data_IF_092656224096
#
_entry.id   IF_092656224096
#
_cell.length_a   1.000
_cell.length_b   1.000
_cell.length_c   1.000
_cell.angle_alpha   90.00
_cell.angle_beta   90.00
_cell.angle_gamma   90.00
#
_symmetry.space_group_name_H-M   'P 1'
#
loop_
_entity.id
_entity.type
_entity.pdbx_description
1 polymer ?
#
# COMPACT_ATOMS: atom_id res chain seq x y z
N UNK A 1 1.96 15.54 33.57
CA UNK A 1 2.56 14.66 32.15
C UNK A 1 1.31 14.08 32.01
N UNK A 2 0.65 13.57 31.32
CA UNK A 2 -0.61 12.65 31.19
C UNK A 2 0.47 11.32 30.62
N UNK A 3 0.10 10.33 31.20
CA UNK A 3 0.66 8.95 30.62
C UNK A 3 -0.39 8.65 29.77
N UNK A 4 0.25 7.58 28.73
CA UNK A 4 -0.64 7.01 27.86
C UNK A 4 -1.01 5.85 28.48
N UNK A 5 -2.47 5.23 28.39
CA UNK A 5 -3.19 4.11 29.10
C UNK A 5 -2.51 2.62 28.78
N UNK A 6 -2.27 1.99 29.51
CA UNK A 6 -1.62 0.89 29.98
C UNK A 6 -1.79 -0.43 28.71
N UNK A 7 -2.29 -0.08 27.83
CA UNK A 7 -2.94 -0.73 26.89
C UNK A 7 -2.17 -0.03 25.63
N UNK A 8 -2.04 0.85 25.77
CA UNK A 8 -1.31 1.46 24.29
C UNK A 8 -0.65 0.76 24.01
N UNK A 9 -0.71 0.92 21.95
CA UNK A 9 -0.16 -0.21 21.32
C UNK A 9 1.04 0.84 20.93
N UNK A 10 2.15 0.50 21.20
CA UNK A 10 3.73 0.89 20.64
C UNK A 10 4.18 -0.08 19.28
N UNK A 11 4.64 0.76 18.92
CA UNK A 11 5.35 -0.36 17.40
C UNK A 11 6.06 0.49 16.24
N UNK A 12 5.90 -0.36 15.53
CA UNK A 12 6.61 0.30 13.79
C UNK A 12 5.80 -0.07 13.00
N UNK A 13 6.53 0.25 11.43
CA UNK A 13 5.68 0.33 10.62
C UNK A 13 7.06 -0.44 9.30
N UNK A 14 6.27 -1.27 8.84
CA UNK A 14 7.39 -1.74 7.42
C UNK A 14 6.23 -1.62 6.25
N UNK A 15 6.65 -1.96 4.79
CA UNK A 15 5.51 -1.96 3.68
C UNK A 15 6.20 -3.52 2.98
N UNK A 16 5.60 -4.38 2.51
CA UNK A 16 6.01 -5.39 1.51
C UNK A 16 7.14 -4.83 0.51
N UNK A 17 7.15 -4.02 -0.36
CA UNK A 17 7.87 -3.84 -1.47
C UNK A 17 9.36 -3.10 -0.70
N UNK A 18 9.13 -2.90 0.99
CA UNK A 18 10.17 -2.08 1.56
C UNK A 18 11.31 -3.47 2.73
N UNK A 19 10.54 -4.46 2.63
CA UNK A 19 11.26 -5.12 3.60
C UNK A 19 11.03 -6.71 3.05
N UNK A 20 10.23 -7.43 1.95
CA UNK A 20 9.55 -8.99 1.72
C UNK A 20 10.87 -9.23 0.52
N UNK A 21 11.39 -8.52 -0.30
CA UNK A 21 12.70 -9.37 -1.11
C UNK A 21 11.31 -10.39 -1.97
N UNK A 22 12.06 -11.54 -2.33
CA UNK A 22 11.24 -12.61 -3.36
C UNK A 22 10.40 -11.92 -3.62
N UNK A 23 10.76 -11.19 -4.57
CA UNK A 23 9.79 -10.69 -5.69
C UNK A 23 9.08 -11.84 -6.83
N UNK A 24 10.32 -12.88 -7.14
CA UNK A 24 9.84 -13.53 -8.23
C UNK A 24 9.38 -15.28 -7.49
N UNK A 25 9.57 -15.37 -5.88
CA UNK A 25 9.43 -16.51 -5.65
C UNK A 25 7.92 -16.66 -4.93
N UNK A 26 7.67 -17.97 -4.62
CA UNK A 26 6.12 -18.62 -4.24
C UNK A 26 5.10 -18.03 -5.07
N UNK A 27 5.63 -18.09 -6.09
CA UNK A 27 4.32 -17.85 -7.58
C UNK A 27 3.89 -16.09 -7.49
N UNK A 28 4.49 -15.21 -6.92
CA UNK A 28 4.09 -13.84 -6.72
C UNK A 28 4.21 -13.30 -7.78
N UNK A 29 3.36 -12.61 -8.47
CA UNK A 29 3.37 -11.63 -9.76
C UNK A 29 4.27 -10.61 -9.38
N UNK A 30 4.35 -9.11 -10.73
CA UNK A 30 5.20 -7.76 -10.42
C UNK A 30 3.89 -7.20 -10.61
N UNK A 31 4.31 -6.18 -9.68
CA UNK A 31 3.49 -5.01 -9.08
C UNK A 31 4.41 -3.60 -9.43
N UNK A 32 3.46 -2.78 -9.49
CA UNK A 32 4.02 -1.26 -9.64
C UNK A 32 5.47 -1.05 -9.34
N UNK A 33 5.40 -1.23 -8.18
CA UNK A 33 6.99 -1.14 -7.08
C UNK A 33 8.19 -1.99 -7.60
N UNK A 34 7.58 -3.01 -8.05
CA UNK A 34 8.89 -3.77 -8.85
C UNK A 34 9.71 -3.39 -9.97
N UNK A 35 9.27 -2.75 -10.86
CA UNK A 35 9.52 -1.77 -12.11
C UNK A 35 10.03 -0.49 -11.82
N UNK A 36 10.12 -0.25 -10.48
CA UNK A 36 10.51 1.18 -10.28
C UNK A 36 11.76 0.86 -9.77
N UNK A 37 13.15 1.48 -10.48
CA UNK A 37 14.16 1.30 -10.40
C UNK A 37 15.10 2.08 -9.53
N UNK A 38 16.47 1.97 -9.07
CA UNK A 38 17.23 2.57 -8.66
C UNK A 38 17.95 3.78 -9.37
N UNK A 39 18.16 5.00 -9.10
CA UNK A 39 19.42 5.84 -10.11
C UNK A 39 17.99 6.97 -10.78
N UNK A 40 18.71 7.30 -12.01
CA UNK A 40 17.69 8.76 -12.03
C UNK A 40 16.33 8.18 -13.11
N UNK A 41 16.18 7.04 -13.26
CA UNK A 41 14.74 6.57 -13.63
C UNK A 41 13.61 6.61 -12.87
N UNK A 42 14.39 6.30 -11.54
CA UNK A 42 13.38 6.32 -10.52
C UNK A 42 12.23 7.40 -10.61
N UNK A 43 12.01 8.20 -10.20
CA UNK A 43 11.34 9.37 -10.16
C UNK A 43 10.23 9.72 -11.48
N UNK A 44 11.30 9.31 -12.35
CA UNK A 44 10.50 9.29 -13.60
C UNK A 44 9.55 8.56 -14.16
N UNK A 45 9.84 7.18 -13.84
CA UNK A 45 9.04 5.82 -13.63
C UNK A 45 8.05 6.06 -12.89
N UNK A 46 7.81 6.74 -11.55
CA UNK A 46 7.29 6.80 -10.37
C UNK A 46 5.80 7.68 -10.53
N UNK A 47 6.36 8.74 -11.37
CA UNK A 47 5.67 9.63 -11.58
C UNK A 47 4.65 9.39 -13.04
N UNK A 48 5.42 8.41 -13.84
CA UNK A 48 4.59 7.82 -14.91
C UNK A 48 4.96 8.71 -16.26
N UNK A 49 6.12 9.19 -15.84
CA UNK A 49 6.93 9.95 -17.45
C UNK A 49 7.19 8.80 -18.30
N UNK A 50 8.09 8.12 -17.42
CA UNK A 50 8.41 6.95 -18.23
C UNK A 50 7.65 5.67 -18.40
N UNK A 51 7.38 5.24 -19.63
CA UNK A 51 6.66 4.29 -18.92
C UNK A 51 7.89 2.62 -18.60
N UNK A 52 7.75 1.78 -17.49
CA UNK A 52 8.20 0.99 -17.25
C UNK A 52 7.03 -0.27 -16.99
N UNK A 53 6.67 -1.10 -17.73
CA UNK A 53 6.30 -2.19 -16.98
C UNK A 53 6.81 -3.79 -17.38
N UNK A 54 7.75 -3.89 -17.28
CA UNK A 54 8.61 -5.08 -17.10
C UNK A 54 10.20 -4.95 -16.43
N UNK A 55 10.88 -5.55 -15.74
CA UNK A 55 12.17 -5.58 -15.31
C UNK A 55 12.82 -5.76 -16.20
N UNK A 56 14.26 -4.69 -16.26
CA UNK A 56 15.01 -5.22 -17.52
C UNK A 56 16.71 -5.51 -16.89
N UNK A 57 17.55 -6.40 -16.97
CA UNK A 57 19.03 -6.15 -16.70
C UNK A 57 20.04 -4.88 -16.76
N UNK A 58 19.56 -3.77 -17.19
CA UNK A 58 20.25 -2.70 -17.22
C UNK A 58 20.30 -2.17 -16.02
N UNK A 59 19.34 -2.51 -15.39
CA UNK A 59 18.48 -1.86 -13.94
C UNK A 59 18.69 -2.28 -12.75
N UNK A 60 19.23 -1.77 -11.55
CA UNK A 60 18.74 -2.67 -10.38
C UNK A 60 17.63 -1.49 -9.54
N UNK A 61 17.05 -3.18 -8.75
CA UNK A 61 15.40 -2.82 -8.66
C UNK A 61 15.86 -3.32 -6.80
N UNK A 62 15.29 -1.61 -6.01
CA UNK A 62 16.28 -2.49 -4.59
C UNK A 62 14.55 -3.14 -4.14
N UNK A 63 13.49 -3.49 -4.61
CA UNK A 63 12.31 -3.95 -3.80
C UNK A 63 12.80 -5.47 -4.38
N UNK A 64 13.17 -6.14 -4.81
CA UNK A 64 13.57 -7.31 -5.18
C UNK A 64 14.11 -8.39 -4.41
N UNK A 65 15.36 -7.54 -4.15
CA UNK A 65 15.81 -8.09 -2.62
C UNK A 65 15.57 -7.34 -1.00
N UNK A 66 15.49 -6.00 -0.67
CA UNK A 66 15.22 -5.35 0.11
C UNK A 66 16.24 -5.45 1.44
N UNK A 67 15.42 -6.21 2.34
CA UNK A 67 15.64 -6.48 3.57
C UNK A 67 15.55 -8.33 3.44
N UNK A 68 15.01 -8.93 2.84
CA UNK A 68 14.63 -10.34 2.23
C UNK A 68 13.64 -11.12 3.68
N UNK A 69 12.96 -9.87 4.05
CA UNK A 69 11.67 -10.45 5.27
C UNK A 69 11.65 -11.66 4.76
N UNK A 70 10.94 -12.29 3.88
CA UNK A 70 10.27 -12.91 3.32
C UNK A 70 11.07 -14.33 3.92
N UNK A 71 12.15 -14.60 3.93
CA UNK A 71 12.85 -15.90 4.28
C UNK A 71 13.27 -15.86 6.11
N UNK A 72 13.66 -14.38 6.54
CA UNK A 72 13.69 -14.24 7.85
C UNK A 72 12.80 -13.56 8.71
N UNK A 73 11.71 -13.80 8.27
CA UNK A 73 10.13 -12.66 9.26
C UNK A 73 10.16 -13.23 10.77
N UNK A 74 11.04 -14.85 10.71
CA UNK A 74 10.27 -14.92 12.20
C UNK A 74 11.54 -14.46 13.31
N UNK A 75 12.80 -14.20 12.94
CA UNK A 75 13.82 -13.92 13.46
C UNK A 75 13.46 -11.63 13.19
N UNK A 76 13.02 -11.34 12.95
CA UNK A 76 12.26 -9.85 12.66
C UNK A 76 12.26 -10.02 13.40
N UNK A 77 10.64 -10.66 13.36
CA UNK A 77 9.59 -10.14 14.41
C UNK A 77 9.68 -10.45 16.01
N UNK A 78 10.75 -11.54 16.36
CA UNK A 78 11.68 -11.67 17.66
C UNK A 78 12.24 -10.93 17.79
N UNK A 79 12.64 -9.52 16.96
CA UNK A 79 13.88 -8.97 17.57
C UNK A 79 13.15 -7.66 17.37
N UNK A 80 12.05 -7.36 16.88
CA UNK A 80 10.47 -6.04 17.25
C UNK A 80 10.09 -6.44 18.47
N UNK A 81 9.60 -7.54 18.94
CA UNK A 81 9.22 -8.24 20.73
C UNK A 81 10.48 -7.74 21.52
N UNK A 82 11.90 -8.07 21.19
CA UNK A 82 12.93 -7.32 21.83
C UNK A 82 13.10 -5.80 22.24
N UNK A 83 12.45 -5.11 20.95
CA UNK A 83 12.47 -3.83 20.96
C UNK A 83 10.92 -3.47 21.89
N UNK A 84 10.47 -4.14 21.69
CA UNK A 84 9.13 -3.80 23.01
C UNK A 84 8.38 -3.85 22.15
N UNK A 85 7.54 -3.89 20.69
CA UNK A 85 6.67 -4.02 20.06
C UNK A 85 5.39 -4.43 20.88
N UNK A 86 4.11 -4.19 20.86
CA UNK A 86 3.24 -4.15 20.79
C UNK A 86 1.88 -4.22 19.72
N UNK A 87 2.47 -3.59 18.63
CA UNK A 87 1.87 -3.18 17.44
C UNK A 87 2.79 -3.51 16.46
N UNK A 88 2.57 -4.23 15.22
CA UNK A 88 3.24 -4.31 13.97
C UNK A 88 2.56 -4.08 12.89
N UNK A 89 2.56 -2.80 12.60
CA UNK A 89 2.27 -2.37 11.03
C UNK A 89 2.93 -2.72 10.28
N UNK A 90 2.22 -3.23 9.05
CA UNK A 90 2.59 -4.24 7.68
C UNK A 90 1.67 -4.00 6.56
N UNK A 91 2.41 -4.78 5.46
CA UNK A 91 1.10 -4.47 4.30
C UNK A 91 1.32 -6.00 3.85
N UNK A 92 0.57 -6.40 2.70
CA UNK A 92 0.67 -7.61 2.03
C UNK A 92 0.54 -7.44 0.64
N UNK A 93 1.43 -7.88 -0.08
CA UNK A 93 1.62 -7.92 -1.59
C UNK A 93 0.50 -8.47 -2.57
N UNK A 94 -0.51 -7.41 -2.70
CA UNK A 94 -1.52 -8.21 -3.60
C UNK A 94 -1.12 -9.16 -4.37
N UNK A 95 0.09 -8.81 -5.24
CA UNK A 95 0.15 -9.89 -6.37
C UNK A 95 1.00 -11.34 -5.31
N UNK A 96 1.14 -11.29 -4.05
CA UNK A 96 1.94 -12.67 -3.65
C UNK A 96 0.25 -13.32 -3.49
N UNK A 97 -0.74 -12.95 -3.27
CA UNK A 97 -1.73 -13.23 -3.13
C UNK A 97 -3.31 -13.70 -4.40
N UNK A 98 -2.73 -12.63 -5.38
CA UNK A 98 -3.44 -12.72 -6.83
C UNK A 98 -2.46 -12.31 -7.73
N UNK A 99 -1.51 -13.22 -7.94
CA UNK A 99 -0.23 -12.80 -9.33
C UNK A 99 -1.03 -12.27 -10.11
N UNK A 100 -1.98 -12.21 -10.89
CA UNK A 100 -2.77 -11.61 -12.46
C UNK A 100 -3.35 -10.30 -11.38
N UNK A 101 -3.77 -9.98 -9.97
CA UNK A 101 -4.40 -8.89 -9.61
C UNK A 101 -6.01 -9.56 -9.34
N UNK A 102 -6.37 -10.31 -10.34
CA UNK A 102 -7.82 -10.61 -10.85
C UNK A 102 -7.93 -12.32 -11.06
N UNK A 103 -7.01 -12.94 -10.40
CA UNK A 103 -7.26 -14.60 -10.24
C UNK A 103 -8.56 -15.33 -9.53
N UNK A 104 -9.23 -16.09 -10.41
CA UNK A 104 -10.17 -16.19 -9.89
C UNK A 104 -9.97 -17.23 -8.46
N UNK A 105 -8.70 -17.68 -8.25
CA UNK A 105 -8.55 -18.68 -7.20
C UNK A 105 -7.13 -17.99 -6.91
N UNK A 106 -7.31 -17.79 -5.19
CA UNK A 106 -5.75 -17.00 -4.51
C UNK A 106 -4.62 -18.01 -4.55
N UNK A 107 -3.55 -17.56 -4.55
CA UNK A 107 -2.01 -18.54 -4.32
C UNK A 107 -1.83 -18.54 -2.94
N UNK A 108 -1.97 -19.98 -2.68
CA UNK A 108 -2.01 -20.78 -1.47
C UNK A 108 -0.73 -20.34 -0.94
N UNK A 109 0.58 -20.15 -1.71
CA UNK A 109 1.46 -20.04 -0.71
C UNK A 109 1.99 -18.95 -0.56
N UNK A 110 1.12 -17.96 -0.86
CA UNK A 110 1.48 -15.78 -0.45
C UNK A 110 0.12 -16.15 0.96
N UNK A 111 -0.39 -17.02 0.74
CA UNK A 111 -1.78 -16.64 1.90
C UNK A 111 -1.14 -17.59 2.79
N UNK A 112 -0.15 -18.42 3.03
CA UNK A 112 0.33 -19.50 4.09
C UNK A 112 1.29 -18.31 4.66
N UNK A 113 2.13 -17.99 3.81
CA UNK A 113 3.57 -17.11 4.42
C UNK A 113 2.88 -15.78 5.30
N UNK A 114 2.32 -14.89 4.69
CA UNK A 114 1.24 -13.93 5.82
C UNK A 114 0.34 -14.95 7.06
N UNK A 115 -0.20 -15.73 7.41
CA UNK A 115 -0.48 -16.64 8.10
C UNK A 115 0.08 -16.89 8.98
N UNK A 116 1.47 -17.79 8.61
CA UNK A 116 2.88 -17.82 9.56
C UNK A 116 2.94 -16.63 10.14
N UNK A 117 3.54 -14.99 9.41
CA UNK A 117 3.90 -13.91 9.76
C UNK A 117 3.34 -13.80 10.66
N UNK A 118 1.73 -13.29 11.15
CA UNK A 118 0.75 -12.99 12.06
C UNK A 118 1.21 -14.24 12.71
N UNK A 119 1.21 -15.03 13.34
CA UNK A 119 1.17 -16.24 13.82
C UNK A 119 1.95 -16.13 14.52
N UNK A 120 3.12 -15.45 13.69
CA UNK A 120 4.26 -15.60 14.78
C UNK A 120 3.99 -14.14 15.70
N UNK A 121 3.89 -13.16 15.03
CA UNK A 121 3.52 -11.90 15.50
C UNK A 121 2.85 -12.00 17.01
N UNK A 122 1.42 -13.00 16.68
CA UNK A 122 0.93 -13.26 18.26
C UNK A 122 1.21 -13.85 18.56
N UNK A 123 2.67 -14.74 18.73
CA UNK A 123 3.06 -15.75 19.54
C UNK A 123 4.50 -14.76 20.75
N UNK A 124 4.41 -13.19 20.20
CA UNK A 124 5.18 -12.43 20.93
C UNK A 124 4.12 -11.59 21.28
N UNK A 125 2.83 -12.02 21.40
CA UNK A 125 1.78 -10.75 21.84
C UNK A 125 2.12 -9.45 20.89
N UNK A 126 2.00 -9.24 19.48
CA UNK A 126 2.61 -8.13 19.04
C UNK A 126 0.62 -8.05 17.67
N UNK A 127 0.25 -7.24 18.61
CA UNK A 127 -0.91 -7.04 17.60
C UNK A 127 -0.42 -6.76 15.59
N UNK A 128 -1.01 -7.47 15.03
CA UNK A 128 -0.70 -7.28 13.23
C UNK A 128 -1.59 -5.82 13.12
N UNK A 129 -1.51 -4.47 12.12
CA UNK A 129 -2.22 -3.70 11.56
C UNK A 129 -1.84 -3.98 10.00
N UNK A 130 -2.81 -4.42 9.36
CA UNK A 130 -2.23 -4.43 8.03
C UNK A 130 -3.02 -3.46 6.85
N UNK A 131 -1.82 -3.18 6.01
CA UNK A 131 -2.51 -2.06 4.80
C UNK A 131 -2.52 -3.08 3.94
N UNK A 132 -3.99 -3.03 3.06
CA UNK A 132 -4.33 -4.44 2.31
C UNK A 132 -3.84 -3.60 0.74
N UNK A 133 -3.63 -2.35 0.48
CA UNK A 133 -2.66 -1.79 -0.93
C UNK A 133 -1.42 -0.52 -0.22
N UNK A 134 -0.25 -0.80 -0.57
CA UNK A 134 1.00 -0.12 -0.10
C UNK A 134 1.69 0.01 -1.56
N UNK A 135 1.00 0.74 -2.52
CA UNK A 135 1.82 1.30 -3.41
C UNK A 135 1.75 0.11 -4.45
N UNK A 136 1.52 -1.13 -4.20
CA UNK A 136 1.21 -2.30 -5.09
C UNK A 136 0.74 -2.99 -6.18
N UNK A 137 0.25 -2.05 -6.81
CA UNK A 137 -0.85 -1.96 -7.49
C UNK A 137 -0.34 -3.48 -8.81
N UNK A 138 -0.76 -4.43 -9.38
CA UNK A 138 -0.41 -5.38 -10.01
C UNK A 138 -0.21 -4.92 -11.91
N UNK A 139 1.10 -5.48 -11.99
CA UNK A 139 1.27 -4.84 -13.62
C UNK A 139 0.77 -6.01 -14.36
N UNK A 140 -0.27 -7.08 -13.97
CA UNK A 140 -0.80 -6.95 -15.06
C UNK A 140 -2.44 -6.34 -15.15
N UNK A 141 -2.53 -6.14 -14.12
CA UNK A 141 -4.42 -4.99 -13.94
C UNK A 141 -3.51 -3.82 -14.59
N UNK A 142 -2.44 -3.18 -14.52
CA UNK A 142 -2.01 -2.01 -15.31
C UNK A 142 -2.14 -2.12 -17.06
N UNK A 143 -1.73 -3.47 -17.14
CA UNK A 143 -1.42 -3.57 -18.81
C UNK A 143 -2.73 -3.90 -19.32
N UNK A 144 -3.87 -4.50 -18.48
CA UNK A 144 -5.21 -4.83 -18.87
C UNK A 144 -5.70 -3.86 -18.94
N UNK A 145 -6.34 -2.95 -18.03
CA UNK A 145 -7.27 -2.03 -17.43
C UNK A 145 -6.36 -0.70 -17.73
N UNK A 146 -4.93 -0.58 -17.50
CA UNK A 146 -4.60 0.87 -16.97
C UNK A 146 -4.43 1.17 -15.97
N UNK A 147 -4.26 0.44 -15.35
CA UNK A 147 -4.83 0.62 -14.01
C UNK A 147 -5.45 1.40 -12.73
N UNK A 148 -5.41 2.31 -12.18
CA UNK A 148 -6.75 2.87 -11.05
C UNK A 148 -7.39 3.67 -12.23
N UNK A 149 -7.37 3.93 -13.07
CA UNK A 149 -8.55 4.63 -14.12
C UNK A 149 -9.31 3.80 -14.79
N UNK A 150 -9.51 2.61 -14.68
CA UNK A 150 -10.34 1.87 -15.01
C UNK A 150 -11.26 1.35 -13.84
N UNK A 151 -12.52 1.47 -13.90
CA UNK A 151 -13.48 1.05 -12.88
C UNK A 151 -13.26 -0.61 -12.48
N UNK A 152 -13.20 -1.20 -12.94
CA UNK A 152 -12.74 -2.90 -13.14
C UNK A 152 -11.62 -2.93 -11.87
N UNK A 153 -11.03 -2.44 -11.93
CA UNK A 153 -9.97 -2.40 -10.56
C UNK A 153 -10.67 -2.34 -9.01
N UNK A 154 -11.84 -1.61 -9.29
CA UNK A 154 -13.12 -1.53 -7.58
C UNK A 154 -13.44 -2.72 -7.40
N UNK A 155 -13.82 -3.73 -8.60
CA UNK A 155 -14.39 -5.14 -8.09
C UNK A 155 -12.83 -5.90 -8.48
N UNK A 156 -11.86 -5.83 -8.80
CA UNK A 156 -10.64 -6.75 -8.63
C UNK A 156 -10.21 -6.38 -7.35
N UNK A 157 -10.01 -5.41 -6.95
CA UNK A 157 -9.67 -5.10 -5.32
C UNK A 157 -10.57 -5.32 -4.09
N UNK A 158 -11.96 -5.41 -4.73
CA UNK A 158 -12.86 -6.03 -3.55
C UNK A 158 -12.76 -7.58 -3.30
N UNK A 159 -12.84 -7.92 -4.54
CA UNK A 159 -12.56 -10.02 -4.36
C UNK A 159 -10.92 -9.83 -3.57
N UNK A 160 -9.73 -9.49 -4.24
CA UNK A 160 -8.52 -9.56 -2.70
C UNK A 160 -9.33 -8.88 -1.31
N UNK A 161 -9.13 -7.75 -1.27
CA UNK A 161 -9.91 -7.91 0.05
C UNK A 161 -10.62 -8.87 0.51
N UNK A 162 -11.41 -9.64 -0.32
CA UNK A 162 -12.55 -10.58 0.32
C UNK A 162 -11.92 -11.99 0.71
N UNK A 163 -10.78 -12.30 0.25
CA UNK A 163 -10.25 -13.52 -0.07
C UNK A 163 -9.42 -13.41 1.32
N UNK A 164 -8.84 -12.38 1.54
CA UNK A 164 -8.13 -12.09 2.75
C UNK A 164 -8.79 -11.75 4.03
N UNK A 165 -10.14 -11.43 3.69
CA UNK A 165 -10.95 -10.93 5.14
C UNK A 165 -11.51 -12.54 5.69
N UNK A 166 -11.34 -13.45 4.56
CA UNK A 166 -12.16 -14.73 4.72
C UNK A 166 -10.67 -15.64 5.15
N UNK A 167 -9.59 -15.47 4.52
CA UNK A 167 -8.80 -16.02 5.26
C UNK A 167 -7.94 -16.02 6.72
N UNK A 168 -7.75 -14.56 6.84
CA UNK A 168 -7.31 -14.24 7.87
C UNK A 168 -8.28 -13.54 9.22
N UNK A 169 -9.40 -13.95 9.10
CA UNK A 169 -10.82 -13.98 9.80
C UNK A 169 -10.18 -14.92 11.50
N UNK A 170 -10.11 -13.13 12.60
CA UNK A 170 -10.00 -14.17 13.64
C UNK A 170 -8.43 -13.95 14.35
N UNK A 171 -7.56 -13.32 12.72
CA UNK A 171 -5.88 -13.45 13.18
C UNK A 171 -5.51 -11.80 12.92
N UNK A 172 -6.23 -10.93 12.12
CA UNK A 172 -5.89 -9.87 12.18
C UNK A 172 -7.59 -8.78 12.43
N UNK A 173 -6.92 -7.80 13.26
CA UNK A 173 -8.39 -7.31 13.63
C UNK A 173 -8.17 -5.78 13.25
N UNK A 174 -6.81 -5.24 12.37
CA UNK A 174 -6.64 -3.86 12.56
C UNK A 174 -6.71 -4.18 11.06
N UNK A 175 -7.02 -3.00 9.82
CA UNK A 175 -6.87 -3.22 8.87
C UNK A 175 -6.41 -1.84 8.04
N UNK A 176 -6.07 -1.57 7.22
CA UNK A 176 -5.94 0.43 6.46
C UNK A 176 -5.81 -0.73 4.91
N UNK A 177 -7.19 0.15 4.09
CA UNK A 177 -7.14 -0.18 2.70
C UNK A 177 -6.27 0.14 2.25
N UNK A 178 -5.88 1.44 2.09
CA UNK A 178 -4.93 2.20 1.71
C UNK A 178 -4.11 2.86 2.26
N UNK A 179 -2.35 2.61 1.61
CA UNK A 179 -1.73 3.62 2.21
C UNK A 179 -1.66 4.54 1.77
N UNK A 180 -1.42 5.58 1.75
CA UNK A 180 -1.36 7.37 1.13
C UNK A 180 -2.26 6.98 0.62
N UNK A 181 -3.56 6.91 0.39
CA UNK A 181 -4.42 6.85 -0.46
C UNK A 181 -4.41 8.26 -1.93
N UNK A 182 -4.38 9.43 -1.23
CA UNK A 182 -4.16 10.73 -2.06
C UNK A 182 -2.35 10.67 -2.70
N UNK A 183 -1.20 10.26 -2.56
CA UNK A 183 0.22 10.19 -3.16
C UNK A 183 -0.33 9.86 -4.50
N UNK A 184 -1.44 9.32 -5.10
CA UNK A 184 -2.04 9.39 -6.56
C UNK A 184 -1.76 10.24 -7.04
N UNK A 185 -2.14 11.54 -6.54
CA UNK A 185 -2.32 13.15 -7.20
C UNK A 185 -0.68 13.28 -7.18
N UNK A 186 0.29 12.96 -6.48
CA UNK A 186 1.67 13.41 -6.54
C UNK A 186 2.60 12.18 -7.83
N UNK A 187 1.86 10.88 -7.27
CA UNK A 187 3.28 9.67 -8.04
C UNK A 187 2.16 8.90 -8.51
N UNK A 188 1.89 9.15 -9.52
CA UNK A 188 0.69 8.05 -10.32
C UNK A 188 1.02 7.41 -10.77
N UNK A 189 1.99 6.80 -10.80
CA UNK A 189 2.17 5.38 -11.20
C UNK A 189 2.32 4.96 -10.19
N UNK A 190 3.10 5.10 -9.38
CA UNK A 190 3.74 3.86 -8.14
C UNK A 190 2.28 4.16 -7.29
N UNK A 191 1.60 5.40 -6.86
CA UNK A 191 0.64 5.04 -6.45
C UNK A 191 -0.41 4.40 -6.70
N UNK A 192 -1.03 4.33 -8.02
CA UNK A 192 -2.10 3.90 -8.57
C UNK A 192 -1.81 3.43 -10.17
N UNK A 193 -0.59 3.21 -10.65
CA UNK A 193 -0.57 2.25 -11.53
C UNK A 193 -0.98 3.38 -12.93
N UNK A 194 -1.16 4.46 -13.03
CA UNK A 194 -1.17 5.39 -14.16
C UNK A 194 -0.11 5.92 -14.84
N UNK A 195 -0.76 5.84 -16.37
CA UNK A 195 0.61 5.97 -17.24
C UNK A 195 -0.85 6.85 -18.30
N UNK A 196 -0.07 7.71 -18.74
CA UNK A 196 -0.91 8.80 -19.60
C UNK A 196 -0.75 8.68 -21.02
N UNK A 197 -1.62 8.61 -21.78
CA UNK A 197 -1.57 8.96 -23.47
C UNK A 197 -1.41 10.18 -23.64
N UNK A 198 -0.75 10.39 -24.86
CA UNK A 198 -0.72 12.16 -25.52
C UNK A 198 -2.39 12.73 -25.50
N UNK A 199 -2.34 13.78 -25.06
CA UNK A 199 -3.40 14.38 -25.36
C UNK A 199 -4.44 13.84 -23.52
N UNK A 200 -4.13 12.92 -23.06
CA UNK A 200 -5.02 12.62 -22.15
C UNK A 200 -4.94 14.00 -20.78
N UNK A 201 -6.23 14.47 -20.52
CA UNK A 201 -6.37 15.20 -19.32
C UNK A 201 -5.67 14.56 -18.17
N UNK A 202 -4.98 14.82 -17.44
CA UNK A 202 -3.77 14.04 -16.74
C UNK A 202 -4.51 14.40 -15.53
N UNK A 203 -5.16 15.37 -14.86
CA UNK A 203 -5.91 15.67 -13.72
C UNK A 203 -6.93 14.93 -13.69
N UNK A 204 -7.90 14.95 -14.74
CA UNK A 204 -9.54 14.45 -14.50
C UNK A 204 -8.91 12.79 -14.73
N UNK A 205 -8.11 12.02 -15.30
CA UNK A 205 -7.61 10.91 -15.22
C UNK A 205 -7.28 10.82 -13.63
N UNK A 206 -6.44 11.44 -12.71
CA UNK A 206 -5.96 11.17 -11.55
C UNK A 206 -7.18 11.52 -10.75
N UNK A 207 -7.94 12.49 -10.88
CA UNK A 207 -8.74 12.46 -10.02
C UNK A 207 -9.98 11.21 -9.95
N UNK A 208 -10.21 10.57 -11.47
CA UNK A 208 -11.10 9.66 -11.62
C UNK A 208 -10.84 8.20 -11.12
N UNK A 209 -9.32 8.46 -11.22
CA UNK A 209 -8.32 7.17 -10.15
C UNK A 209 -8.91 7.26 -8.81
N UNK A 210 -8.63 8.22 -8.02
CA UNK A 210 -8.71 8.61 -7.06
C UNK A 210 -10.01 7.94 -6.33
N UNK A 211 -11.44 8.84 -7.09
CA UNK A 211 -12.92 8.36 -7.07
C UNK A 211 -12.64 6.99 -7.13
N UNK A 212 -12.05 6.22 -7.89
CA UNK A 212 -12.28 4.61 -7.79
C UNK A 212 -11.21 4.04 -6.60
N UNK A 213 -10.51 4.40 -6.09
CA UNK A 213 -9.53 3.82 -5.12
C UNK A 213 -10.51 4.15 -3.54
N UNK A 214 -11.29 5.34 -3.81
CA UNK A 214 -12.20 5.76 -2.49
C UNK A 214 -13.51 4.71 -2.63
N UNK A 215 -13.72 4.47 -3.77
CA UNK A 215 -14.88 3.04 -3.51
C UNK A 215 -14.69 2.69 -3.63
N UNK A 216 -13.56 1.98 -4.01
CA UNK A 216 -12.49 0.50 -3.61
C UNK A 216 -12.40 0.60 -2.17
N UNK A 217 -11.90 1.77 -1.67
CA UNK A 217 -11.82 1.74 -0.04
C UNK A 217 -13.25 1.34 0.88
N UNK A 218 -14.17 2.09 0.49
CA UNK A 218 -15.77 1.67 0.93
C UNK A 218 -16.58 0.32 0.86
N UNK A 219 -16.20 0.06 -0.41
CA UNK A 219 -16.30 -1.80 -0.65
C UNK A 219 -15.32 -2.60 0.42
N UNK A 220 -14.19 -2.37 0.96
CA UNK A 220 -13.47 -3.19 1.24
C UNK A 220 -13.92 -3.01 3.08
N UNK A 221 -14.13 -1.86 3.02
CA UNK A 221 -14.83 -1.19 4.83
C UNK A 221 -16.62 -2.47 5.09
N UNK A 222 -17.19 -2.32 3.92
CA UNK A 222 -18.69 -3.11 3.72
C UNK A 222 -17.76 -4.52 4.08
N UNK A 223 -17.32 -5.23 3.33
CA UNK A 223 -16.87 -6.45 3.34
C UNK A 223 -16.14 -6.66 4.67
N UNK A 224 -15.38 -6.19 5.32
CA UNK A 224 -14.67 -6.44 6.40
C UNK A 224 -15.71 -6.60 7.23
N UNK A 225 -16.77 -5.61 7.62
CA UNK A 225 -17.46 -5.42 8.70
C UNK A 225 -18.67 -6.41 8.54
N UNK A 226 -18.70 -7.28 7.40
CA UNK A 226 -20.15 -8.15 7.23
C UNK A 226 -19.14 -9.28 7.12
N UNK A 227 -18.05 -10.06 6.97
CA UNK A 227 -17.29 -10.97 7.28
C UNK A 227 -16.50 -11.02 8.56
N UNK A 228 -16.44 -10.16 9.50
CA UNK A 228 -15.17 -9.83 10.65
C UNK A 228 -16.04 -8.34 11.20
N UNK A 229 -17.53 -8.88 11.97
CA UNK A 229 -18.29 -7.61 12.67
C UNK A 229 -17.30 -6.55 13.61
N UNK A 230 -16.31 -7.34 14.37
CA UNK A 230 -15.47 -6.37 14.83
C UNK A 230 -14.07 -5.86 14.34
N UNK A 231 -13.55 -6.00 13.46
CA UNK A 231 -13.07 -5.42 12.74
C UNK A 231 -12.74 -3.98 12.39
N UNK A 232 -11.61 -3.28 12.68
CA UNK A 232 -11.29 -1.76 12.52
C UNK A 232 -10.75 -1.88 11.49
N UNK A 233 -11.11 -1.06 10.66
CA UNK A 233 -10.52 -0.48 9.21
C UNK A 233 -10.65 0.82 9.20
N UNK A 234 -9.43 1.60 8.32
CA UNK A 234 -9.67 2.72 8.14
C UNK A 234 -8.80 2.84 6.68
N UNK A 235 -7.92 3.98 6.76
CA UNK A 235 -7.91 4.64 5.85
C UNK A 235 -6.36 5.39 5.84
N UNK A 236 -4.75 5.48 5.22
CA UNK A 236 -3.95 6.37 5.61
C UNK A 236 -4.27 7.40 4.43
N UNK A 237 -3.91 8.42 5.02
CA UNK A 237 -3.12 9.78 4.19
C UNK A 237 -2.08 10.45 4.61
N UNK A 238 -1.34 10.84 3.36
CA UNK A 238 -0.23 11.04 3.55
C UNK A 238 -0.46 12.86 3.95
N UNK A 239 -0.29 13.61 5.24
CA UNK A 239 -0.46 14.22 6.07
C UNK A 239 0.42 15.21 6.12
N UNK A 240 1.22 15.66 5.48
CA UNK A 240 2.50 16.16 6.19
C UNK A 240 2.19 17.77 6.18
N UNK A 241 2.18 18.45 7.40
CA UNK A 241 2.04 19.39 8.23
C UNK A 241 3.81 20.35 7.91
N UNK A 242 3.30 21.06 7.03
CA UNK A 242 4.27 22.18 6.38
C UNK A 242 4.29 23.54 7.32
N UNK A 243 5.30 23.83 8.07
CA UNK A 243 5.38 24.94 8.87
C UNK A 243 6.36 26.15 8.16
N UNK A 244 5.70 27.59 7.73
CA UNK A 244 6.32 28.56 7.21
C UNK A 244 7.77 28.61 7.63
N UNK A 245 9.10 29.01 7.67
CA UNK A 245 9.99 29.10 7.95
C UNK A 245 10.38 30.06 8.68
N UNK A 246 9.74 31.53 8.38
CA UNK A 246 9.65 32.73 8.98
C UNK A 246 7.98 33.03 9.25
N UNK A 247 7.88 33.80 9.95
CA UNK A 247 6.68 34.70 10.14
C UNK A 247 6.47 35.77 9.03
N UNK A 248 7.64 36.08 7.70
CA UNK A 248 6.99 36.78 6.25
C UNK A 248 5.98 36.64 6.39
N UNK A 249 4.46 37.55 5.90
CA UNK A 249 3.33 37.57 5.44
C UNK A 249 3.28 36.42 4.21
N UNK A 250 4.23 36.45 3.06
CA UNK A 250 4.26 35.75 1.66
C UNK A 250 4.20 34.48 1.96
N UNK A 251 5.81 33.70 3.24
CA UNK A 251 5.64 32.64 3.83
C UNK A 251 4.18 32.40 4.40
N UNK A 252 3.80 32.50 5.51
CA UNK A 252 2.69 32.61 6.13
C UNK A 252 1.44 32.17 4.90
N UNK A 253 1.20 33.28 3.92
CA UNK A 253 0.38 32.94 2.77
C UNK A 253 0.28 31.52 2.26
N UNK A 254 1.32 31.47 1.78
CA UNK A 254 1.56 30.64 1.08
C UNK A 254 1.56 29.38 1.75
N UNK A 255 1.29 28.83 3.16
CA UNK A 255 1.69 28.05 3.84
C UNK A 255 0.41 27.17 4.97
N UNK A 256 -0.43 28.53 4.20
CA UNK A 256 -1.75 28.09 5.34
C UNK A 256 -2.60 27.05 4.22
N UNK A 257 -3.64 26.06 4.96
CA UNK A 257 -4.39 25.16 4.45
C UNK A 257 -5.62 26.29 4.13
N UNK A 258 -5.55 26.99 4.66
CA UNK A 258 -7.03 27.44 4.34
C UNK A 258 -7.32 28.39 2.85
N UNK A 259 -6.03 28.48 2.37
CA UNK A 259 -5.82 29.62 0.86
C UNK A 259 -5.71 28.62 0.06
N UNK A 260 -5.74 27.55 0.35
CA UNK A 260 -5.83 25.98 -0.72
C UNK A 260 -7.61 25.61 -1.01
N UNK A 261 -8.31 26.62 -0.60
CA UNK A 261 -9.74 26.96 -0.84
C UNK A 261 -10.28 27.83 -1.37
N UNK A 262 -9.59 28.79 -1.80
CA UNK A 262 -9.59 30.11 -2.12
C UNK A 262 -9.28 30.03 -3.87
N UNK A 263 -8.52 28.71 -4.39
CA UNK A 263 -7.93 28.37 -5.58
C UNK A 263 -8.73 27.22 -5.90
N UNK A 264 -10.18 26.83 -5.31
CA UNK A 264 -10.79 25.83 -6.06
C UNK A 264 -12.29 26.29 -6.75
N UNK A 265 -11.83 27.51 -7.04
CA UNK A 265 -13.34 27.98 -7.82
C UNK A 265 -12.55 28.78 -9.36
#
# INVERSE_FOLDING_TARGET
MGKFPKDFLWGGATAANQCEGAYNEGGRGLSSVDVVPFGPDRFPVALGQLKMLDCDAEHFYPSHEAIDMYHHFKEDIKLFAEMGFRCYRLSIAWTRILPNGDDAQPNEEGLRFYEELFDECHKYGIEPLVTLCHFDTPIALIKKYGGWKDRRMVDAYAHYCEVLFQRFRGKVKYWLTFNEINMLLHMPFMGAGLLFAPGENVQQVKYQAAHHELVASAKAVKLAHAIMPDAMVGCMLAAGQFYPRTCAPCLLYTSDAADDKARVD
#
